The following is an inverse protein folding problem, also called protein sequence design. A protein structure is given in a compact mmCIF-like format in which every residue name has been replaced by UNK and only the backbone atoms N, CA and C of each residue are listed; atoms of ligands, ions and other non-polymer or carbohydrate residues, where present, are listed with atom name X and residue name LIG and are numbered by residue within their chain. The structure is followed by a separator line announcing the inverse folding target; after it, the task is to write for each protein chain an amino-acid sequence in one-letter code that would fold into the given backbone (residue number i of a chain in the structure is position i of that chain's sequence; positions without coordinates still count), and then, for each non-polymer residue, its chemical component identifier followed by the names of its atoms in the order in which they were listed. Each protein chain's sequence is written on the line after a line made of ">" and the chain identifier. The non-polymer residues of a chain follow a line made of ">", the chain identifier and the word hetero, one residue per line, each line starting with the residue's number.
data_IF_134571598281
#
_entry.id   IF_134571598281
#
_cell.length_a   1.000
_cell.length_b   1.000
_cell.length_c   1.000
_cell.angle_alpha   90.00
_cell.angle_beta   90.00
_cell.angle_gamma   90.00
#
_symmetry.space_group_name_H-M   'P 1'
#
loop_
_entity.id
_entity.type
_entity.pdbx_description
1 polymer ?
#
# COMPACT_ATOMS: atom_id res chain seq x y z
N UNK A 1 -8.42 24.26 5.25
CA UNK A 1 -8.12 25.01 3.96
C UNK A 1 -7.09 25.83 4.65
N UNK A 2 -6.03 26.20 4.54
CA UNK A 2 -5.25 27.22 4.97
C UNK A 2 -3.79 27.21 4.37
N UNK A 3 -3.60 27.33 2.88
CA UNK A 3 -2.60 27.67 1.69
C UNK A 3 -2.21 28.69 1.74
N UNK A 4 -1.28 29.04 2.56
CA UNK A 4 0.12 30.37 2.36
C UNK A 4 -0.11 30.50 0.75
N UNK A 5 -0.68 31.84 0.03
CA UNK A 5 -0.66 32.02 -1.44
C UNK A 5 1.09 32.62 -1.14
N UNK A 6 2.37 31.40 -2.52
CA UNK A 6 3.28 32.03 -2.06
C UNK A 6 3.70 32.51 -3.69
N UNK A 7 3.99 33.92 -3.76
CA UNK A 7 4.14 34.36 -4.96
C UNK A 7 5.81 34.25 -5.62
N UNK A 8 5.73 33.57 -6.60
CA UNK A 8 7.36 33.38 -6.85
C UNK A 8 7.65 34.29 -8.66
N UNK A 9 9.04 34.86 -8.36
CA UNK A 9 9.27 35.68 -9.53
C UNK A 9 9.57 34.99 -10.96
N UNK A 10 8.68 35.89 -11.89
CA UNK A 10 8.48 34.53 -12.89
C UNK A 10 9.99 34.75 -14.08
N UNK A 11 10.48 34.04 -14.36
CA UNK A 11 11.71 34.02 -15.23
C UNK A 11 12.23 33.04 -16.42
N UNK A 12 12.85 33.06 -17.29
CA UNK A 12 12.54 32.02 -18.79
C UNK A 12 13.03 31.21 -18.38
N UNK A 13 12.59 30.01 -18.24
CA UNK A 13 13.25 28.76 -18.14
C UNK A 13 12.91 28.37 -16.44
N UNK A 14 12.19 28.97 -15.70
CA UNK A 14 12.02 28.31 -14.44
C UNK A 14 11.14 26.75 -14.44
N UNK A 15 11.43 26.08 -13.63
CA UNK A 15 10.92 24.77 -13.62
C UNK A 15 10.20 24.55 -12.59
N UNK A 16 9.16 24.19 -12.25
CA UNK A 16 8.09 23.43 -11.18
C UNK A 16 8.51 21.95 -11.01
N UNK A 17 8.52 21.01 -10.22
CA UNK A 17 8.66 20.01 -9.55
C UNK A 17 7.94 19.78 -9.06
N UNK A 18 6.48 19.37 -9.66
CA UNK A 18 5.23 18.87 -8.65
C UNK A 18 4.94 17.40 -8.87
N UNK A 19 5.27 16.68 -7.13
CA UNK A 19 4.81 15.71 -6.86
C UNK A 19 3.41 14.95 -7.27
N UNK A 20 3.31 13.43 -7.40
CA UNK A 20 1.69 13.25 -8.07
C UNK A 20 0.63 13.05 -6.46
N UNK A 21 -0.15 13.58 -7.19
CA UNK A 21 -1.76 13.89 -6.21
C UNK A 21 -1.15 14.61 -5.42
N UNK A 22 -0.38 15.91 -5.75
CA UNK A 22 -0.40 17.42 -4.90
C UNK A 22 -1.42 18.23 -5.64
N UNK A 23 -2.45 18.56 -5.07
CA UNK A 23 -3.02 19.84 -5.61
C UNK A 23 -2.18 20.59 -5.57
N UNK A 24 -2.28 21.86 -6.49
CA UNK A 24 -1.80 22.71 -6.85
C UNK A 24 -2.51 23.86 -7.77
N UNK A 25 -2.30 25.28 -7.20
CA UNK A 25 -3.24 25.93 -8.05
C UNK A 25 -1.97 27.30 -8.57
N UNK A 26 -2.60 27.63 -10.21
CA UNK A 26 -1.69 28.46 -9.81
C UNK A 26 -2.57 30.14 -10.72
N UNK A 27 -1.82 31.33 -10.84
CA UNK A 27 -2.51 32.16 -11.52
C UNK A 27 -1.53 32.97 -11.99
N UNK A 28 -1.85 33.25 -13.69
CA UNK A 28 -1.14 34.14 -14.20
C UNK A 28 -1.39 35.31 -14.34
N UNK A 29 -0.65 37.18 -14.23
CA UNK A 29 -1.02 38.11 -14.56
C UNK A 29 -0.39 39.18 -16.24
N UNK A 30 0.18 37.53 -16.55
CA UNK A 30 0.47 37.80 -17.94
C UNK A 30 0.77 36.71 -18.61
N UNK A 31 0.21 37.01 -20.09
CA UNK A 31 0.41 35.36 -20.83
C UNK A 31 1.88 34.70 -20.86
N UNK A 32 1.27 33.39 -20.67
CA UNK A 32 2.65 32.39 -20.23
C UNK A 32 2.92 31.24 -20.95
N UNK A 33 3.98 30.67 -21.52
CA UNK A 33 4.08 29.68 -22.77
C UNK A 33 4.79 28.65 -21.16
N UNK A 34 4.18 27.27 -21.19
CA UNK A 34 4.55 26.24 -20.47
C UNK A 34 4.86 25.19 -21.15
N UNK A 35 5.60 24.16 -20.87
CA UNK A 35 5.12 22.75 -21.31
C UNK A 35 4.90 21.91 -19.88
N UNK A 36 4.82 21.04 -20.34
CA UNK A 36 4.23 20.04 -19.32
C UNK A 36 4.84 18.60 -19.22
N UNK A 37 5.73 18.06 -18.48
CA UNK A 37 6.52 16.90 -18.65
C UNK A 37 5.88 15.73 -17.66
N UNK A 38 5.17 14.69 -18.34
CA UNK A 38 4.28 13.95 -16.75
C UNK A 38 5.83 12.72 -17.17
N UNK A 39 6.06 12.51 -15.58
CA UNK A 39 7.35 11.07 -15.45
C UNK A 39 6.57 10.04 -15.37
N UNK A 40 6.64 8.86 -15.50
CA UNK A 40 5.99 7.62 -15.19
C UNK A 40 6.44 6.89 -13.78
N UNK A 41 6.49 7.03 -12.58
CA UNK A 41 6.70 6.18 -11.59
C UNK A 41 7.51 5.13 -11.38
N UNK A 42 7.53 4.42 -12.76
CA UNK A 42 8.36 3.33 -12.71
C UNK A 42 9.81 3.55 -13.33
N UNK A 43 10.05 4.96 -14.16
CA UNK A 43 11.03 5.29 -14.63
C UNK A 43 11.79 6.01 -13.63
N UNK A 44 11.31 6.91 -12.80
CA UNK A 44 11.97 7.53 -11.44
C UNK A 44 12.51 6.39 -10.43
N UNK A 45 11.62 5.31 -10.32
CA UNK A 45 12.36 4.58 -9.13
C UNK A 45 13.64 3.29 -9.86
N UNK A 46 13.53 3.50 -11.30
CA UNK A 46 14.82 2.90 -12.08
C UNK A 46 15.71 3.52 -11.98
N UNK A 47 15.91 4.94 -12.04
CA UNK A 47 17.23 5.35 -11.52
C UNK A 47 17.61 5.60 -9.52
N UNK A 48 16.51 4.35 -8.76
CA UNK A 48 17.45 3.90 -7.49
C UNK A 48 17.76 3.08 -7.36
N UNK A 49 17.58 2.02 -8.41
CA UNK A 49 17.74 0.91 -7.65
C UNK A 49 19.28 0.50 -7.76
N UNK A 50 20.44 1.13 -7.78
CA UNK A 50 21.46 1.02 -7.79
C UNK A 50 22.15 1.45 -6.27
N UNK A 51 20.92 2.55 -5.83
CA UNK A 51 21.00 2.91 -4.03
C UNK A 51 20.23 3.26 -3.29
N UNK A 52 20.01 1.57 -3.28
CA UNK A 52 19.05 1.05 -2.03
C UNK A 52 17.62 1.07 -2.29
N UNK A 53 16.66 0.38 -2.13
CA UNK A 53 15.60 -0.63 -2.24
C UNK A 53 14.76 0.80 -1.15
N UNK A 54 14.52 2.12 -1.60
CA UNK A 54 13.57 3.04 -1.31
C UNK A 54 12.99 3.40 -2.04
N UNK A 55 12.22 3.41 -1.87
CA UNK A 55 11.01 4.50 -2.40
C UNK A 55 11.26 5.47 -2.30
N UNK A 56 10.90 6.22 -3.31
CA UNK A 56 11.29 7.95 -3.60
C UNK A 56 9.85 9.18 -3.60
N UNK A 57 10.17 9.84 -2.62
CA UNK A 57 9.25 10.94 -2.96
C UNK A 57 9.96 12.52 -3.23
N UNK A 58 9.36 13.07 -4.64
CA UNK A 58 9.66 14.00 -4.79
C UNK A 58 9.35 15.32 -3.95
N UNK A 59 10.20 16.15 -3.94
CA UNK A 59 10.06 17.51 -2.55
C UNK A 59 9.29 18.56 -3.62
N UNK A 60 8.13 19.06 -3.30
CA UNK A 60 7.43 20.20 -4.23
C UNK A 60 8.41 21.24 -4.06
N UNK A 61 8.77 21.97 -5.66
CA UNK A 61 9.63 23.18 -5.47
C UNK A 61 9.02 23.88 -6.64
N UNK A 62 8.91 24.97 -6.43
CA UNK A 62 8.55 26.40 -7.28
C UNK A 62 9.45 26.94 -8.06
N UNK A 63 9.10 27.38 -9.00
CA UNK A 63 10.05 28.46 -9.71
C UNK A 63 11.49 28.34 -9.81
N UNK A 64 12.30 27.03 -9.58
CA UNK A 64 13.65 26.48 -9.28
C UNK A 64 14.52 27.12 -11.20
N UNK A 65 15.67 28.04 -10.60
CA UNK A 65 16.49 27.58 -11.49
C UNK A 65 17.38 26.46 -11.38
N UNK A 66 17.22 25.79 -12.34
CA UNK A 66 17.83 24.06 -13.01
C UNK A 66 17.96 24.30 -14.18
N UNK A 67 19.33 24.53 -15.32
CA UNK A 67 19.57 24.59 -16.19
C UNK A 67 19.47 23.04 -16.86
N UNK A 68 19.54 22.09 -16.08
CA UNK A 68 20.23 20.85 -17.05
C UNK A 68 18.66 20.42 -16.57
N UNK A 69 17.71 20.54 -15.44
CA UNK A 69 16.02 19.76 -15.95
C UNK A 69 15.69 20.91 -17.38
N UNK A 70 15.62 22.03 -17.11
CA UNK A 70 15.50 22.79 -18.57
C UNK A 70 15.98 22.16 -19.98
N UNK A 71 17.14 22.17 -19.98
CA UNK A 71 17.54 21.22 -21.20
C UNK A 71 17.53 19.92 -21.52
N UNK A 72 17.52 19.33 -20.43
CA UNK A 72 16.49 17.78 -20.66
C UNK A 72 15.61 17.91 -21.23
N UNK A 73 13.90 18.65 -20.99
CA UNK A 73 13.36 19.02 -20.95
C UNK A 73 12.83 19.61 -22.17
N UNK A 74 13.63 20.03 -22.63
CA UNK A 74 13.36 20.72 -23.98
C UNK A 74 13.83 19.95 -25.27
N UNK A 75 15.16 19.05 -25.03
CA UNK A 75 15.37 18.32 -25.58
C UNK A 75 14.05 16.80 -25.79
N UNK A 76 13.40 17.22 -24.64
CA UNK A 76 12.31 15.42 -25.01
C UNK A 76 11.39 16.17 -25.72
N UNK A 77 11.29 17.41 -24.98
CA UNK A 77 10.22 18.40 -25.95
C UNK A 77 10.07 18.11 -27.81
N UNK A 78 11.17 18.42 -27.88
CA UNK A 78 12.10 18.82 -29.50
C UNK A 78 11.47 16.95 -30.15
N UNK A 79 12.11 15.93 -29.29
CA UNK A 79 12.45 14.88 -30.12
C UNK A 79 10.97 14.09 -29.87
N UNK A 80 9.92 14.30 -29.21
CA UNK A 80 7.99 14.04 -29.25
C UNK A 80 8.11 14.59 -30.18
N UNK A 81 7.67 16.17 -31.15
CA UNK A 81 7.47 16.85 -31.53
C UNK A 81 8.33 16.79 -33.05
N UNK A 82 9.29 16.33 -32.99
CA UNK A 82 9.87 16.05 -34.39
C UNK A 82 9.30 14.24 -34.94
N UNK A 83 8.47 13.58 -33.72
CA UNK A 83 8.09 12.12 -33.97
C UNK A 83 9.43 10.99 -34.09
N UNK A 84 10.45 11.57 -32.56
CA UNK A 84 11.14 10.40 -32.49
C UNK A 84 11.94 10.29 -33.40
N UNK A 85 12.77 11.33 -34.40
CA UNK A 85 13.55 10.78 -35.61
C UNK A 85 15.08 10.15 -35.14
N UNK A 86 15.31 10.57 -33.93
CA UNK A 86 16.50 10.49 -32.57
C UNK A 86 16.49 8.72 -32.54
N UNK A 87 15.39 8.16 -32.59
CA UNK A 87 15.05 6.61 -32.23
C UNK A 87 14.39 6.60 -30.76
N UNK A 88 13.94 5.78 -30.54
CA UNK A 88 13.28 5.22 -29.38
C UNK A 88 14.36 5.21 -28.16
N UNK A 89 15.89 5.10 -28.52
CA UNK A 89 16.67 5.07 -27.36
C UNK A 89 17.06 5.72 -26.64
N UNK A 90 17.30 7.13 -27.47
CA UNK A 90 17.43 8.75 -27.42
C UNK A 90 16.21 9.25 -26.73
N UNK A 91 15.24 8.91 -26.87
CA UNK A 91 14.10 9.57 -25.94
C UNK A 91 14.26 9.13 -24.35
N UNK A 92 14.63 7.35 -24.32
CA UNK A 92 15.01 6.76 -23.18
C UNK A 92 15.89 7.40 -22.64
N UNK A 93 17.13 7.88 -23.18
CA UNK A 93 17.97 7.96 -21.96
C UNK A 93 18.18 9.33 -21.82
N UNK A 94 17.57 10.33 -22.24
CA UNK A 94 16.74 11.75 -22.00
C UNK A 94 16.01 11.35 -20.63
N UNK A 95 14.96 10.62 -21.58
CA UNK A 95 13.74 10.43 -20.26
C UNK A 95 14.65 10.07 -18.42
N UNK A 96 15.84 8.98 -18.34
CA UNK A 96 16.46 8.39 -17.73
C UNK A 96 17.44 9.71 -17.40
N UNK A 97 18.29 10.47 -17.72
CA UNK A 97 18.83 11.34 -17.60
C UNK A 97 18.03 12.69 -16.51
N UNK A 98 16.79 12.91 -17.12
CA UNK A 98 16.07 14.13 -16.38
C UNK A 98 15.33 13.44 -15.26
N UNK A 99 14.93 11.89 -15.10
CA UNK A 99 14.43 11.14 -14.02
C UNK A 99 15.86 11.12 -12.46
N UNK A 100 16.71 11.07 -13.19
CA UNK A 100 17.94 10.94 -12.52
C UNK A 100 17.96 12.49 -11.77
N UNK A 101 18.17 13.19 -12.58
CA UNK A 101 18.75 15.20 -12.12
C UNK A 101 17.23 15.24 -11.01
N UNK A 102 16.04 14.92 -11.07
CA UNK A 102 14.91 14.76 -10.26
C UNK A 102 15.59 14.10 -9.06
N UNK A 103 15.93 12.92 -8.92
CA UNK A 103 15.81 12.04 -7.85
C UNK A 103 17.41 12.76 -6.93
N UNK A 104 18.24 12.92 -7.46
CA UNK A 104 19.32 13.68 -6.78
C UNK A 104 19.22 14.65 -6.27
N UNK A 105 18.24 15.34 -6.22
CA UNK A 105 18.45 17.41 -6.17
C UNK A 105 17.06 17.44 -5.51
N UNK A 106 15.66 16.79 -6.36
CA UNK A 106 14.58 16.93 -5.62
C UNK A 106 13.85 15.57 -5.40
N UNK A 107 14.31 14.73 -4.76
CA UNK A 107 13.44 13.38 -4.08
C UNK A 107 14.41 13.44 -2.67
N UNK A 108 13.51 12.78 -1.84
CA UNK A 108 13.91 12.72 -0.39
C UNK A 108 13.57 10.97 -0.26
N UNK A 109 14.74 10.27 0.21
CA UNK A 109 14.19 8.95 0.34
C UNK A 109 13.44 8.91 1.60
N UNK A 110 11.45 8.67 1.26
CA UNK A 110 11.17 8.05 1.97
C UNK A 110 11.72 6.67 2.61
N UNK A 111 11.99 6.99 4.29
CA UNK A 111 11.93 5.19 4.69
C UNK A 111 11.05 4.53 4.31
N UNK A 112 11.26 3.64 3.53
CA UNK A 112 10.59 2.41 2.66
C UNK A 112 9.65 1.71 3.91
N UNK A 113 8.47 2.33 4.40
CA UNK A 113 7.20 1.69 4.54
C UNK A 113 6.41 0.87 2.99
N UNK A 114 7.43 0.47 2.79
CA UNK A 114 7.11 -0.13 1.24
C UNK A 114 5.95 -0.77 1.73
N UNK A 115 4.58 -0.37 1.82
CA UNK A 115 3.57 -1.09 1.56
C UNK A 115 3.15 -1.53 0.52
N UNK A 116 4.01 -2.33 -0.75
CA UNK A 116 3.53 -2.89 -2.10
C UNK A 116 3.19 -4.31 -1.03
N UNK A 117 1.93 -4.71 -1.53
CA UNK A 117 1.55 -5.18 -0.52
C UNK A 117 1.99 -7.32 -1.42
N UNK A 118 3.40 -6.81 -1.03
CA UNK A 118 4.03 -8.62 -0.73
C UNK A 118 3.10 -9.14 0.67
N UNK A 119 2.98 -10.16 0.33
CA UNK A 119 2.48 -10.96 1.50
C UNK A 119 3.18 -10.66 2.39
N UNK A 120 2.77 -11.00 4.08
CA UNK A 120 3.79 -11.65 4.73
C UNK A 120 5.08 -12.15 4.51
N UNK A 121 5.90 -11.77 5.23
CA UNK A 121 7.20 -12.82 5.16
C UNK A 121 6.66 -13.75 5.82
N UNK A 122 7.18 -15.57 5.08
CA UNK A 122 6.89 -16.90 5.90
C UNK A 122 7.17 -16.47 7.51
N UNK A 123 8.23 -16.61 8.01
CA UNK A 123 8.68 -16.47 9.07
C UNK A 123 7.39 -15.76 10.45
N UNK A 124 6.90 -14.35 9.57
CA UNK A 124 6.27 -13.49 10.04
C UNK A 124 4.24 -13.87 10.27
N UNK A 125 4.43 -14.73 8.92
CA UNK A 125 2.99 -15.33 8.97
C UNK A 125 2.80 -16.38 9.75
N UNK A 126 3.80 -17.25 9.86
CA UNK A 126 3.63 -18.46 10.69
C UNK A 126 3.75 -18.20 12.10
N UNK A 127 4.57 -16.83 12.41
CA UNK A 127 4.48 -16.45 13.89
C UNK A 127 3.00 -16.14 14.15
N UNK A 128 2.34 -15.63 13.34
CA UNK A 128 0.73 -14.91 13.39
C UNK A 128 -0.30 -15.86 13.63
N UNK A 129 -0.48 -16.72 12.48
CA UNK A 129 -0.75 -18.22 12.94
C UNK A 129 -0.69 -18.75 13.56
N UNK A 130 0.55 -19.11 14.30
CA UNK A 130 0.63 -20.02 16.15
C UNK A 130 0.03 -18.97 16.53
N UNK A 131 0.16 -17.47 16.56
CA UNK A 131 -0.27 -16.81 17.75
C UNK A 131 -1.76 -17.03 17.52
N UNK A 132 -2.55 -16.86 16.43
CA UNK A 132 -3.64 -16.88 16.28
C UNK A 132 -4.33 -18.17 16.97
N UNK A 133 -3.78 -19.60 16.68
CA UNK A 133 -3.93 -20.56 17.05
C UNK A 133 -3.73 -21.11 18.67
N UNK A 134 -2.78 -20.67 19.13
CA UNK A 134 -2.66 -20.59 20.32
C UNK A 134 -3.38 -19.68 21.37
N UNK A 135 -4.35 -18.41 20.62
CA UNK A 135 -5.44 -17.53 21.71
C UNK A 135 -6.89 -17.60 20.73
N UNK A 136 -6.66 -18.80 20.38
CA UNK A 136 -8.36 -18.75 20.01
C UNK A 136 -9.44 -18.52 20.91
N UNK A 137 -9.57 -19.22 22.04
CA UNK A 137 -10.61 -18.35 22.90
C UNK A 137 -10.68 -16.95 22.92
N UNK A 138 -9.45 -16.35 23.15
CA UNK A 138 -9.35 -14.56 23.70
C UNK A 138 -9.99 -13.78 22.74
N UNK A 139 -10.21 -12.82 22.95
CA UNK A 139 -10.57 -11.43 22.04
C UNK A 139 -9.70 -10.59 21.67
N UNK A 140 -9.19 -11.34 20.09
CA UNK A 140 -7.97 -10.88 19.82
C UNK A 140 -7.84 -9.51 18.63
N UNK A 141 -7.58 -8.89 19.22
CA UNK A 141 -7.72 -7.57 18.12
C UNK A 141 -6.79 -7.12 16.61
N UNK A 142 -7.07 -6.94 15.75
CA UNK A 142 -6.00 -6.57 14.66
C UNK A 142 -4.77 -5.47 15.02
N UNK A 143 -5.26 -4.97 16.09
CA UNK A 143 -3.57 -4.47 16.49
C UNK A 143 -2.79 -5.17 17.10
N UNK A 144 -3.35 -6.35 18.13
CA UNK A 144 -2.70 -7.52 18.52
C UNK A 144 -1.58 -7.92 17.29
N UNK A 145 -2.56 -8.47 16.39
CA UNK A 145 -1.51 -9.10 15.64
C UNK A 145 -0.44 -8.34 14.62
N UNK A 146 -0.62 -6.91 14.67
CA UNK A 146 -0.22 -5.88 13.81
C UNK A 146 0.90 -6.10 14.73
N UNK A 147 1.38 -5.59 16.10
CA UNK A 147 2.15 -5.42 16.67
C UNK A 147 3.18 -6.57 16.56
N UNK A 148 2.73 -8.17 16.47
CA UNK A 148 3.41 -9.00 16.00
C UNK A 148 4.25 -9.19 15.33
N UNK A 149 3.88 -8.42 13.94
CA UNK A 149 4.74 -7.97 12.93
C UNK A 149 5.31 -6.23 12.28
N UNK A 150 5.35 -5.81 13.87
CA UNK A 150 5.12 -3.96 13.83
C UNK A 150 5.10 -3.50 12.37
N UNK A 151 3.95 -4.04 12.23
CA UNK A 151 2.90 -2.67 11.28
C UNK A 151 2.17 -2.56 11.80
N UNK A 152 1.18 -1.16 10.82
CA UNK A 152 0.08 -0.04 11.44
C UNK A 152 -0.95 -1.65 11.00
N UNK A 153 -2.52 -1.46 11.70
CA UNK A 153 -3.52 -2.35 11.40
C UNK A 153 -3.96 -2.57 9.66
N UNK A 154 -3.91 -1.49 9.14
CA UNK A 154 -4.33 -1.42 8.09
C UNK A 154 -3.16 -2.23 7.07
N UNK A 155 -2.12 -1.96 6.74
CA UNK A 155 -0.92 -2.56 6.31
C UNK A 155 -0.87 -4.20 6.73
N UNK A 156 -1.11 -4.81 8.28
CA UNK A 156 -1.34 -6.08 8.27
C UNK A 156 -2.29 -6.45 8.14
N UNK A 157 -3.14 -6.15 7.95
CA UNK A 157 -4.86 -6.84 7.32
C UNK A 157 -4.77 -6.41 5.81
N UNK A 158 -3.97 -5.94 5.20
CA UNK A 158 -3.59 -6.30 3.85
C UNK A 158 -2.94 -7.47 3.33
N UNK A 159 -1.51 -7.39 4.25
CA UNK A 159 -0.71 -8.00 3.78
C UNK A 159 -0.48 -9.30 4.10
N UNK A 160 -1.33 -9.69 5.18
CA UNK A 160 -2.30 -11.08 5.72
C UNK A 160 -2.58 -11.65 4.78
N UNK A 161 -3.73 -10.38 4.37
CA UNK A 161 -4.97 -11.14 3.03
C UNK A 161 -4.29 -11.60 2.07
N UNK A 162 -3.11 -10.63 1.64
CA UNK A 162 -2.54 -11.44 0.43
C UNK A 162 -1.91 -12.42 0.36
N UNK A 163 -1.18 -12.69 1.74
CA UNK A 163 -0.45 -14.14 2.16
C UNK A 163 -1.61 -15.39 2.20
N UNK A 164 -2.78 -15.24 2.55
CA UNK A 164 -2.92 -16.17 2.89
C UNK A 164 -4.97 -16.23 1.94
N UNK A 165 -4.54 -15.39 0.97
CA UNK A 165 -6.52 -15.23 0.53
C UNK A 165 -7.57 -14.49 1.08
N UNK A 166 -7.25 -14.37 2.34
CA UNK A 166 -9.04 -13.67 3.14
C UNK A 166 -8.38 -12.88 3.94
N UNK A 167 -9.11 -12.59 5.18
CA UNK A 167 -8.77 -11.32 6.23
C UNK A 167 -8.46 -12.26 7.73
N UNK A 168 -7.77 -11.36 7.77
CA UNK A 168 -7.30 -12.14 9.17
C UNK A 168 -8.44 -12.63 10.47
N UNK A 169 -9.58 -11.74 10.45
CA UNK A 169 -10.91 -11.68 11.51
C UNK A 169 -11.42 -13.08 10.42
N UNK A 170 -11.83 -13.36 9.32
CA UNK A 170 -12.13 -14.20 8.61
C UNK A 170 -11.21 -15.21 9.15
N UNK A 171 -9.92 -15.55 9.02
CA UNK A 171 -9.42 -16.91 9.14
C UNK A 171 -9.63 -17.63 10.65
N UNK A 172 -9.75 -16.23 11.61
CA UNK A 172 -9.72 -16.55 12.84
C UNK A 172 -11.24 -16.94 13.05
N UNK A 173 -12.37 -16.49 12.61
CA UNK A 173 -13.34 -17.19 12.68
C UNK A 173 -13.34 -18.94 12.01
N UNK A 174 -13.21 -18.92 10.64
CA UNK A 174 -12.68 -20.70 9.85
C UNK A 174 -11.82 -21.10 11.57
N UNK A 175 -10.97 -21.05 11.90
CA UNK A 175 -10.42 -21.79 12.66
C UNK A 175 -11.17 -21.84 14.10
N UNK A 176 -12.01 -21.01 14.63
CA UNK A 176 -13.16 -21.03 15.26
C UNK A 176 -13.90 -22.16 15.36
N UNK A 177 -14.80 -22.03 13.77
CA UNK A 177 -15.66 -23.23 13.76
C UNK A 177 -14.87 -24.30 13.23
N UNK A 178 -13.95 -24.23 12.97
CA UNK A 178 -12.75 -25.90 12.91
C UNK A 178 -12.94 -26.72 14.21
N UNK A 179 -12.56 -25.68 15.30
CA UNK A 179 -12.27 -26.26 16.74
C UNK A 179 -13.53 -26.67 16.84
N UNK A 180 -14.55 -25.97 16.68
CA UNK A 180 -16.31 -26.45 17.14
C UNK A 180 -16.41 -27.63 16.64
N UNK A 181 -16.35 -27.64 15.29
CA UNK A 181 -16.59 -29.13 14.60
C UNK A 181 -15.91 -30.31 15.75
N UNK A 182 -15.01 -30.14 15.74
CA UNK A 182 -14.07 -31.18 16.36
C UNK A 182 -15.12 -31.32 17.92
N UNK A 183 -15.15 -30.33 18.38
CA UNK A 183 -15.81 -30.21 20.11
C UNK A 183 -17.49 -30.70 19.38
N UNK A 184 -18.27 -30.57 18.45
CA UNK A 184 -19.53 -31.32 18.63
C UNK A 184 -19.36 -32.85 17.95
N UNK A 185 -18.49 -33.43 17.37
CA UNK A 185 -18.66 -34.53 17.69
C UNK A 185 -18.74 -35.66 19.01
N UNK A 186 -17.87 -34.52 19.86
CA UNK A 186 -18.01 -35.06 21.41
C UNK A 186 -19.37 -34.73 21.96
N UNK A 187 -20.45 -35.53 21.62
CA UNK A 187 -21.84 -35.51 22.04
C UNK A 187 -22.22 -35.20 23.69
N UNK A 188 -21.32 -34.96 24.10
CA UNK A 188 -21.68 -35.09 25.72
C UNK A 188 -21.37 -33.23 26.17
N UNK A 189 -21.27 -32.29 25.18
CA UNK A 189 -20.89 -31.21 25.42
C UNK A 189 -22.01 -30.30 25.17
N UNK A 190 -22.24 -29.42 26.07
CA UNK A 190 -23.63 -28.15 25.36
C UNK A 190 -23.01 -27.13 24.43
N UNK A 191 -23.57 -26.43 23.61
CA UNK A 191 -23.51 -25.81 22.70
C UNK A 191 -23.21 -24.73 23.13
N UNK A 192 -23.53 -23.95 24.08
CA UNK A 192 -23.30 -22.92 24.90
C UNK A 192 -21.79 -22.68 25.44
N UNK A 193 -21.26 -24.25 25.76
CA UNK A 193 -20.19 -24.45 26.54
C UNK A 193 -19.06 -24.51 25.48
N UNK A 194 -19.16 -25.29 24.25
CA UNK A 194 -18.28 -25.29 23.10
C UNK A 194 -18.07 -24.00 22.38
N UNK A 195 -19.53 -23.22 22.30
CA UNK A 195 -19.59 -21.44 22.03
C UNK A 195 -18.42 -20.72 22.63
N UNK A 196 -18.13 -20.83 23.84
CA UNK A 196 -16.84 -20.39 24.83
C UNK A 196 -15.80 -20.88 24.43
N UNK A 197 -15.57 -22.31 24.42
CA UNK A 197 -14.42 -22.95 24.40
C UNK A 197 -13.98 -22.65 23.14
N UNK A 198 -14.42 -22.14 21.81
CA UNK A 198 -14.37 -21.63 21.00
C UNK A 198 -14.02 -20.07 20.98
N UNK A 199 -13.95 -19.25 21.77
CA UNK A 199 -13.92 -17.68 21.86
C UNK A 199 -15.40 -17.23 21.07
N UNK A 200 -16.21 -17.43 21.20
CA UNK A 200 -17.62 -17.08 20.73
C UNK A 200 -17.92 -16.82 21.76
N UNK A 201 -18.29 -15.08 21.53
CA UNK A 201 -18.94 -14.40 22.93
C UNK A 201 -20.52 -15.02 23.54
N UNK A 202 -21.16 -15.98 22.79
CA UNK A 202 -22.13 -16.41 23.04
C UNK A 202 -22.60 -17.99 21.76
N UNK A 203 -23.46 -18.17 22.05
CA UNK A 203 -23.95 -19.67 21.38
C UNK A 203 -24.87 -18.83 19.85
N UNK A 204 -25.59 -17.90 20.33
CA UNK A 204 -25.88 -17.39 19.00
C UNK A 204 -25.14 -16.87 18.02
N UNK A 205 -24.06 -16.09 18.30
CA UNK A 205 -23.19 -16.02 17.78
C UNK A 205 -22.57 -16.65 17.07
N UNK A 206 -21.70 -18.17 17.76
CA UNK A 206 -21.51 -19.53 17.18
C UNK A 206 -22.74 -19.79 15.81
N UNK A 207 -24.13 -19.94 16.58
CA UNK A 207 -24.68 -20.61 15.18
C UNK A 207 -24.72 -19.94 14.18
N UNK A 208 -24.84 -18.51 14.15
CA UNK A 208 -24.67 -17.17 13.06
C UNK A 208 -23.57 -17.66 12.12
N UNK A 209 -22.08 -17.78 13.04
CA UNK A 209 -20.75 -17.93 12.06
C UNK A 209 -20.57 -19.53 11.43
N UNK A 210 -21.12 -20.37 12.22
CA UNK A 210 -20.97 -21.67 11.72
C UNK A 210 -21.85 -21.84 10.53
N UNK A 211 -23.16 -21.66 10.82
CA UNK A 211 -24.32 -21.79 9.48
C UNK A 211 -23.88 -21.11 8.41
N UNK A 212 -23.35 -20.13 8.53
CA UNK A 212 -22.77 -19.19 7.34
C UNK A 212 -21.65 -19.78 6.76
N UNK A 213 -20.43 -20.16 7.82
CA UNK A 213 -19.59 -21.40 6.53
C UNK A 213 -20.05 -22.46 6.66
N UNK A 214 -20.94 -23.08 7.20
CA UNK A 214 -20.68 -24.57 6.83
C UNK A 214 -22.47 -24.97 6.31
N UNK A 215 -23.28 -23.97 6.44
CA UNK A 215 -24.86 -24.27 5.90
C UNK A 215 -25.66 -24.87 7.04
N UNK A 216 -25.62 -25.30 7.99
CA UNK A 216 -25.63 -26.44 9.21
C UNK A 216 -25.99 -25.37 10.93
N UNK A 217 -26.62 -25.68 10.87
CA UNK A 217 -26.64 -25.23 12.40
C UNK A 217 -25.68 -25.92 13.37
N UNK A 218 -24.60 -25.89 14.29
CA UNK A 218 -24.27 -26.67 15.68
C UNK A 218 -24.94 -27.43 15.85
N UNK A 219 -25.86 -26.99 16.12
CA UNK A 219 -27.08 -28.69 16.74
C UNK A 219 -27.93 -29.41 15.74
N UNK A 220 -27.52 -29.01 14.45
CA UNK A 220 -28.16 -30.00 13.51
C UNK A 220 -26.95 -30.94 12.90
N UNK A 221 -25.18 -30.20 13.03
CA UNK A 221 -23.91 -30.69 12.84
C UNK A 221 -23.72 -31.58 13.67
N UNK A 222 -24.37 -31.09 15.08
CA UNK A 222 -24.43 -32.69 16.46
C UNK A 222 -24.95 -33.76 16.13
N UNK A 223 -25.53 -33.30 15.66
CA UNK A 223 -26.84 -35.08 15.35
C UNK A 223 -26.57 -35.85 14.52
N UNK A 224 -25.47 -35.38 13.25
CA UNK A 224 -24.74 -36.01 12.00
C UNK A 224 -24.01 -37.06 12.26
#
# INVERSE_FOLDING_TARGET
>A
MEGKFKHYAHGNGRVDVIPAFLSHWTNWDREVEFSVIAICPTLLNQTTQELMQRDIELIPQFSIDDPVIQQLALALKIEIQTGCMSGRLYGELLGTALAGRLVQNYAVSKPSLDFKANGLPQSQLERVIDYMKANLTQDLSILDLATLTSMSESHFSRSFKQSVGIAPYQYLMQQRVERAKQLLEKQSIAISTIALDCGFANQTHLTKVFRQMTGMTPKAYQKR
#
